data_IF_296928376824
#
_entry.id   IF_296928376824
#
_cell.length_a   1.000
_cell.length_b   1.000
_cell.length_c   1.000
_cell.angle_alpha   90.00
_cell.angle_beta   90.00
_cell.angle_gamma   90.00
#
_symmetry.space_group_name_H-M   'P 1'
#
loop_
_entity.id
_entity.type
_entity.pdbx_description
1 polymer ?
#
# COMPACT_ATOMS: atom_id res chain seq x y z
N UNK A 1 5.32 -1.55 -11.24
CA UNK A 1 6.17 -1.33 -10.12
C UNK A 1 7.24 -2.39 -9.88
N UNK A 2 8.12 -1.49 -9.99
CA UNK A 2 9.56 -3.01 -9.59
C UNK A 2 9.48 -2.78 -8.05
N UNK A 3 8.85 -3.64 -7.23
CA UNK A 3 8.77 -4.08 -6.10
C UNK A 3 10.37 -4.69 -5.93
N UNK A 4 11.11 -4.52 -5.50
CA UNK A 4 12.71 -4.81 -5.79
C UNK A 4 13.21 -4.11 -5.12
N UNK A 5 14.62 -4.69 -4.50
CA UNK A 5 14.96 -6.14 -4.94
C UNK A 5 14.51 -7.19 -4.35
N UNK A 6 13.70 -6.61 -2.92
CA UNK A 6 13.88 -7.42 -2.16
C UNK A 6 11.91 -8.09 -2.06
N UNK A 7 11.41 -9.08 -1.89
CA UNK A 7 10.37 -9.79 -1.38
C UNK A 7 10.28 -10.70 -0.88
N UNK A 8 8.56 -11.01 -0.01
CA UNK A 8 8.91 -12.18 0.89
C UNK A 8 8.18 -13.38 0.24
N UNK A 9 8.95 -14.82 0.37
CA UNK A 9 8.62 -16.22 0.06
C UNK A 9 8.03 -16.92 0.90
N UNK A 10 7.31 -17.76 0.67
CA UNK A 10 6.64 -18.67 1.92
C UNK A 10 7.68 -20.27 1.78
N UNK A 11 8.06 -20.43 2.81
CA UNK A 11 8.95 -21.85 2.36
C UNK A 11 8.11 -23.12 2.50
N UNK A 12 8.16 -24.03 1.74
CA UNK A 12 7.78 -25.13 1.34
C UNK A 12 6.75 -25.31 2.43
N UNK A 13 6.65 -25.50 3.97
CA UNK A 13 6.17 -25.56 4.33
C UNK A 13 5.28 -24.87 4.89
N UNK A 14 4.90 -23.79 3.94
CA UNK A 14 3.93 -22.81 4.20
C UNK A 14 3.94 -21.65 5.42
N UNK A 15 4.58 -22.21 6.68
CA UNK A 15 4.27 -21.27 8.10
C UNK A 15 5.42 -20.02 8.23
N UNK A 16 6.70 -20.34 7.19
CA UNK A 16 8.04 -19.44 7.36
C UNK A 16 7.97 -18.45 6.06
N UNK A 17 7.75 -17.36 6.97
CA UNK A 17 7.93 -16.20 5.71
C UNK A 17 9.87 -15.78 5.77
N UNK A 18 10.07 -15.91 4.44
CA UNK A 18 11.65 -15.40 4.21
C UNK A 18 11.82 -14.29 3.41
N UNK A 19 12.75 -13.77 3.42
CA UNK A 19 13.09 -12.78 2.52
C UNK A 19 13.85 -12.79 1.32
N UNK A 20 13.21 -12.77 0.32
CA UNK A 20 14.38 -13.20 -1.45
C UNK A 20 14.54 -12.21 -1.92
N UNK A 21 15.48 -12.26 -2.01
CA UNK A 21 16.54 -11.31 -3.24
C UNK A 21 16.67 -11.52 -4.70
N UNK A 22 16.05 -10.97 -5.56
CA UNK A 22 16.18 -11.11 -6.85
C UNK A 22 17.79 -10.66 -7.54
N UNK A 23 18.61 -11.44 -7.76
CA UNK A 23 19.91 -11.22 -7.53
C UNK A 23 20.06 -10.46 -8.96
N UNK A 24 19.12 -10.18 -10.15
CA UNK A 24 19.43 -9.74 -11.25
C UNK A 24 18.55 -7.90 -11.18
N UNK A 25 18.44 -8.37 -10.37
CA UNK A 25 17.62 -6.78 -10.11
C UNK A 25 18.94 -5.58 -10.29
N UNK A 26 18.59 -4.85 -10.84
CA UNK A 26 19.32 -3.20 -10.94
C UNK A 26 19.75 -2.23 -10.02
N UNK A 27 19.24 -2.88 -8.80
CA UNK A 27 18.96 -2.15 -7.67
C UNK A 27 20.61 -2.78 -6.82
N UNK A 28 20.77 -4.03 -7.36
CA UNK A 28 22.11 -4.72 -6.46
C UNK A 28 22.94 -4.66 -7.46
N UNK A 29 24.43 -4.60 -6.49
CA UNK A 29 25.96 -4.49 -7.23
C UNK A 29 26.77 -5.34 -6.11
N UNK A 30 27.65 -5.41 -6.79
CA UNK A 30 28.49 -6.12 -5.86
C UNK A 30 29.85 -5.50 -5.90
N UNK A 31 29.57 -4.02 -6.09
CA UNK A 31 31.20 -3.13 -5.55
C UNK A 31 30.61 -2.35 -4.79
N UNK A 32 29.32 -1.44 -5.10
CA UNK A 32 28.71 -0.66 -4.10
C UNK A 32 27.75 -0.73 -3.55
N UNK A 33 27.01 0.25 -2.62
CA UNK A 33 26.37 0.23 -1.72
C UNK A 33 26.22 -0.39 -0.41
N UNK A 34 25.25 -0.95 0.26
CA UNK A 34 24.71 -1.50 1.82
C UNK A 34 25.33 -3.17 1.30
N UNK A 35 25.94 -3.71 2.46
CA UNK A 35 25.87 -5.20 2.25
C UNK A 35 24.77 -6.01 3.11
N UNK A 36 24.08 -7.02 2.88
CA UNK A 36 23.59 -7.80 2.97
C UNK A 36 23.75 -8.37 3.84
N UNK A 37 24.85 -8.45 3.48
CA UNK A 37 25.60 -9.96 4.64
C UNK A 37 26.77 -9.51 5.41
N UNK A 38 27.09 -10.07 6.65
CA UNK A 38 28.36 -10.03 7.42
C UNK A 38 29.65 -10.67 6.69
N UNK A 39 30.86 -10.14 6.90
CA UNK A 39 31.93 -10.62 6.26
C UNK A 39 31.68 -12.21 6.25
N UNK A 40 31.55 -12.81 7.79
CA UNK A 40 31.55 -13.92 8.03
C UNK A 40 29.53 -15.02 8.02
N UNK A 41 29.30 -13.98 7.18
CA UNK A 41 28.00 -14.86 6.95
C UNK A 41 26.85 -14.14 8.12
N UNK A 42 25.74 -14.86 8.21
CA UNK A 42 24.50 -13.79 8.35
C UNK A 42 24.05 -12.50 8.23
N UNK A 43 22.99 -12.36 8.35
CA UNK A 43 22.51 -10.87 8.03
C UNK A 43 23.34 -9.39 8.45
N UNK A 44 22.92 -8.82 7.53
CA UNK A 44 23.53 -7.56 8.01
C UNK A 44 22.15 -6.45 8.94
N UNK A 45 22.85 -5.15 9.52
CA UNK A 45 21.45 -4.44 10.08
C UNK A 45 21.01 -3.94 8.67
N UNK A 46 21.15 -3.70 7.65
CA UNK A 46 20.30 -3.56 6.72
C UNK A 46 19.19 -4.30 6.05
N UNK A 47 20.05 -5.67 5.71
CA UNK A 47 18.93 -6.96 5.68
C UNK A 47 17.69 -7.10 6.76
N UNK A 48 18.57 -7.05 8.18
CA UNK A 48 17.23 -7.21 9.06
C UNK A 48 16.30 -6.28 9.24
N UNK A 49 16.79 -4.59 8.84
CA UNK A 49 16.03 -3.60 8.63
C UNK A 49 14.71 -3.99 7.47
N UNK A 50 14.91 -4.02 6.64
CA UNK A 50 13.87 -4.75 5.53
C UNK A 50 13.04 -5.78 5.99
N UNK A 51 13.62 -6.77 5.96
CA UNK A 51 13.08 -8.07 7.28
C UNK A 51 11.89 -7.55 7.30
N UNK A 52 12.18 -6.81 8.47
CA UNK A 52 11.17 -6.37 9.93
C UNK A 52 10.17 -5.26 8.73
N UNK A 53 10.52 -4.58 8.14
CA UNK A 53 9.67 -3.56 7.23
C UNK A 53 8.79 -4.98 6.32
N UNK A 54 9.54 -5.91 5.84
CA UNK A 54 8.68 -6.80 4.45
C UNK A 54 7.41 -7.73 5.50
N UNK A 55 7.80 -8.40 7.03
CA UNK A 55 7.49 -8.60 7.65
C UNK A 55 6.01 -7.91 8.41
N UNK A 56 6.14 -6.27 8.55
CA UNK A 56 4.97 -6.03 8.99
C UNK A 56 4.11 -5.34 7.99
N UNK A 57 4.61 -5.57 6.42
CA UNK A 57 3.63 -5.21 5.38
C UNK A 57 3.28 -6.55 5.22
N UNK A 58 3.32 -7.58 5.56
CA UNK A 58 2.59 -9.16 5.36
C UNK A 58 2.06 -9.43 5.83
N UNK A 59 1.97 -9.09 7.20
CA UNK A 59 0.90 -9.03 8.56
C UNK A 59 -0.21 -8.13 8.31
N UNK A 60 0.56 -7.14 8.12
CA UNK A 60 -0.66 -5.70 7.93
C UNK A 60 -1.83 -5.95 6.08
N UNK A 61 -1.69 -6.86 5.96
CA UNK A 61 -2.27 -7.16 4.40
C UNK A 61 -3.40 -8.54 5.16
N UNK A 62 -3.23 -9.26 6.22
CA UNK A 62 -4.33 -9.90 6.51
C UNK A 62 -5.56 -8.86 7.54
N UNK A 63 -4.63 -7.71 8.09
CA UNK A 63 -5.26 -7.05 9.46
C UNK A 63 -6.25 -6.15 8.55
N UNK A 64 -5.85 -5.97 7.26
CA UNK A 64 -6.61 -4.73 6.49
C UNK A 64 -7.80 -5.58 5.28
N UNK A 65 -7.30 -6.72 5.59
CA UNK A 65 -8.65 -7.39 4.59
C UNK A 65 -9.64 -7.69 6.32
N UNK A 66 -9.19 -8.24 7.13
CA UNK A 66 -10.54 -7.96 8.21
C UNK A 66 -11.08 -6.50 8.57
N UNK A 67 -10.04 -5.89 8.77
CA UNK A 67 -10.73 -4.61 8.81
C UNK A 67 -11.64 -4.27 7.91
N UNK A 68 -11.27 -4.12 6.93
CA UNK A 68 -12.51 -3.46 5.68
C UNK A 68 -13.57 -4.36 5.90
N UNK A 69 -13.28 -5.68 5.46
CA UNK A 69 -14.86 -6.94 6.14
C UNK A 69 -15.48 -6.66 7.38
N UNK A 70 -14.76 -6.08 7.97
CA UNK A 70 -15.80 -5.20 9.29
C UNK A 70 -16.47 -4.13 9.32
N UNK A 71 -15.60 -3.04 8.11
CA UNK A 71 -16.59 -2.09 7.94
C UNK A 71 -17.62 -2.25 6.33
N UNK A 72 -17.32 -3.27 5.91
CA UNK A 72 -18.20 -3.89 4.83
C UNK A 72 -19.75 -4.19 5.38
N UNK A 73 -19.33 -5.05 6.95
CA UNK A 73 -20.55 -5.64 7.11
C UNK A 73 -21.33 -4.65 7.69
N UNK A 74 -20.99 -3.41 8.46
CA UNK A 74 -21.07 -2.55 9.31
C UNK A 74 -21.60 -1.14 8.27
N UNK A 75 -21.86 -1.54 7.19
CA UNK A 75 -22.67 -1.03 5.72
C UNK A 75 -21.45 0.62 5.75
N UNK A 76 -20.67 0.83 6.44
CA UNK A 76 -19.78 1.86 6.30
C UNK A 76 -19.12 2.09 5.15
N UNK A 77 -19.22 1.47 3.78
CA UNK A 77 -18.59 1.65 2.82
C UNK A 77 -19.68 1.61 1.56
N UNK A 78 -19.25 2.66 0.96
CA UNK A 78 -20.19 2.91 -0.30
C UNK A 78 -19.20 3.39 -1.55
N UNK A 79 -19.81 3.19 -2.70
CA UNK A 79 -19.54 2.74 -4.02
C UNK A 79 -18.91 4.39 -4.24
N UNK A 80 -18.02 4.55 -4.73
CA UNK A 80 -17.49 5.35 -5.47
C UNK A 80 -16.60 5.67 -6.95
N UNK A 81 -17.08 6.71 -7.32
CA UNK A 81 -16.53 6.64 -9.04
C UNK A 81 -15.57 8.17 -8.67
N UNK A 82 -14.62 8.25 -9.71
CA UNK A 82 -13.79 9.05 -9.73
C UNK A 82 -13.72 9.81 -10.98
N UNK A 83 -14.16 11.47 -11.92
CA UNK A 83 -13.49 11.29 -12.87
C UNK A 83 -12.79 12.08 -12.88
N UNK A 84 -11.40 11.73 -14.38
CA UNK A 84 -10.37 12.24 -13.83
C UNK A 84 -10.04 12.68 -15.41
N UNK A 85 -9.50 14.17 -15.42
CA UNK A 85 -8.88 14.58 -16.78
C UNK A 85 -7.43 15.16 -16.66
N UNK A 86 -6.58 14.66 -17.41
CA UNK A 86 -5.69 14.77 -17.73
C UNK A 86 -5.02 16.06 -18.72
N UNK A 87 -3.61 16.86 -18.22
CA UNK A 87 -3.11 17.70 -19.16
C UNK A 87 -2.89 17.93 -20.51
N UNK A 88 -3.37 16.46 -20.99
CA UNK A 88 -3.32 16.23 -22.71
C UNK A 88 -4.67 16.16 -22.93
N UNK A 89 -5.79 16.23 -22.18
CA UNK A 89 -7.28 16.28 -22.56
C UNK A 89 -7.67 15.17 -22.38
N UNK A 90 -7.05 13.70 -22.41
CA UNK A 90 -7.64 12.59 -22.34
C UNK A 90 -8.33 12.03 -20.70
N UNK A 91 -9.32 11.84 -20.77
CA UNK A 91 -10.52 11.40 -19.70
C UNK A 91 -10.35 10.14 -19.15
N UNK A 92 -11.01 9.88 -17.58
CA UNK A 92 -10.45 8.58 -17.41
C UNK A 92 -11.77 8.50 -16.28
N UNK A 93 -12.71 7.84 -15.85
CA UNK A 93 -13.52 7.58 -15.19
C UNK A 93 -12.86 6.18 -13.97
N UNK A 94 -12.62 6.17 -13.33
CA UNK A 94 -12.07 5.31 -12.31
C UNK A 94 -13.88 4.87 -11.12
N UNK A 95 -14.36 3.68 -12.25
CA UNK A 95 -14.87 3.27 -11.29
C UNK A 95 -15.23 1.93 -10.79
N UNK A 96 -15.99 0.67 -9.97
CA UNK A 96 -15.69 -0.10 -9.46
C UNK A 96 -14.75 -0.06 -8.01
N UNK A 97 -14.97 1.23 -7.44
CA UNK A 97 -14.16 1.38 -5.98
C UNK A 97 -15.40 1.42 -5.23
N UNK A 98 -14.72 1.66 -3.44
CA UNK A 98 -15.72 2.47 -3.00
C UNK A 98 -14.90 2.64 -2.09
N UNK A 99 -15.61 3.92 -0.80
CA UNK A 99 -15.23 4.72 -0.04
C UNK A 99 -15.49 4.48 1.09
N UNK A 100 -14.99 5.29 2.24
CA UNK A 100 -15.79 5.28 3.39
C UNK A 100 -16.67 6.38 3.61
N UNK A 101 -17.85 5.90 3.81
CA UNK A 101 -19.16 6.94 3.63
C UNK A 101 -18.78 7.64 5.17
N UNK A 102 -18.73 8.93 4.94
CA UNK A 102 -18.67 10.29 6.61
C UNK A 102 -19.70 10.28 7.14
N UNK A 103 -21.24 10.03 6.45
CA UNK A 103 -22.32 10.45 6.49
C UNK A 103 -22.71 8.95 7.84
N UNK A 104 -21.99 7.51 7.50
CA UNK A 104 -22.80 6.85 7.58
C UNK A 104 -21.75 6.58 9.11
N UNK A 105 -20.38 7.64 8.80
CA UNK A 105 -19.07 7.36 9.98
C UNK A 105 -19.81 8.04 11.16
N UNK A 106 -20.57 9.40 10.65
CA UNK A 106 -20.83 10.18 11.67
C UNK A 106 -22.22 9.70 11.97
N UNK A 107 -23.09 8.55 11.72
CA UNK A 107 -24.13 8.04 12.64
C UNK A 107 -24.06 6.71 13.39
N UNK A 108 -22.77 6.44 13.29
CA UNK A 108 -22.19 5.31 14.04
C UNK A 108 -23.13 4.97 15.50
N UNK A 109 -23.23 4.33 15.73
CA UNK A 109 -24.07 4.08 17.39
C UNK A 109 -22.61 3.67 18.26
N UNK A 110 -23.33 4.15 19.58
CA UNK A 110 -21.82 4.12 20.83
C UNK A 110 -21.18 2.83 20.59
N UNK A 111 -22.09 1.45 20.73
CA UNK A 111 -21.98 -0.02 20.50
C UNK A 111 -20.75 -0.28 19.48
N UNK A 112 -21.18 0.38 18.17
CA UNK A 112 -20.51 0.21 16.51
C UNK A 112 -19.10 1.25 16.90
N UNK A 113 -18.98 2.27 17.16
CA UNK A 113 -18.07 3.06 17.56
C UNK A 113 -17.10 2.15 18.83
N UNK A 114 -17.74 1.83 19.76
CA UNK A 114 -16.86 0.84 21.03
C UNK A 114 -15.91 -0.08 19.96
N UNK A 115 -16.53 -0.91 18.90
CA UNK A 115 -16.87 -2.33 18.28
C UNK A 115 -15.37 -2.01 17.76
N UNK A 116 -15.02 -0.61 16.75
CA UNK A 116 -14.50 -0.46 15.78
C UNK A 116 -13.14 -0.08 16.85
N UNK A 117 -13.11 0.66 18.13
CA UNK A 117 -11.98 1.33 18.90
C UNK A 117 -11.58 0.03 19.48
N UNK A 118 -11.93 -1.29 19.89
CA UNK A 118 -12.13 -2.63 20.79
C UNK A 118 -10.77 -3.02 19.94
N UNK A 119 -11.21 -3.56 18.38
CA UNK A 119 -10.10 -3.78 17.17
C UNK A 119 -9.45 -2.70 16.86
N UNK A 120 -8.95 -1.50 17.30
CA UNK A 120 -7.84 -0.86 16.72
C UNK A 120 -8.45 -0.16 15.31
N UNK A 121 -9.59 -0.50 14.36
CA UNK A 121 -10.05 -0.04 13.44
C UNK A 121 -10.38 1.03 13.36
N UNK A 122 -10.95 1.90 13.99
CA UNK A 122 -11.40 3.09 14.28
C UNK A 122 -10.03 4.10 13.90
N UNK A 123 -8.95 3.71 13.83
CA UNK A 123 -8.17 5.17 13.39
C UNK A 123 -7.83 4.96 11.66
N UNK A 124 -8.12 3.54 11.27
CA UNK A 124 -7.79 3.29 9.66
C UNK A 124 -9.03 3.70 9.07
N UNK A 125 -9.89 3.73 9.52
CA UNK A 125 -11.32 4.04 9.24
C UNK A 125 -11.08 5.74 8.91
N UNK A 126 -10.46 6.66 9.85
CA UNK A 126 -10.19 8.26 9.29
C UNK A 126 -9.15 7.95 8.29
N UNK A 127 -8.18 7.84 8.61
CA UNK A 127 -7.03 7.21 7.80
C UNK A 127 -7.76 7.12 6.06
N UNK A 128 -8.41 6.32 5.85
CA UNK A 128 -8.98 5.97 4.96
C UNK A 128 -9.73 7.41 4.19
N UNK A 129 -10.50 7.60 4.97
CA UNK A 129 -11.59 9.08 4.75
C UNK A 129 -10.29 10.09 4.45
N UNK A 130 -9.63 10.53 4.71
CA UNK A 130 -8.59 11.55 4.76
C UNK A 130 -7.64 11.20 3.63
N UNK A 131 -7.37 10.02 3.27
CA UNK A 131 -6.32 9.48 1.91
C UNK A 131 -6.62 9.82 0.81
N UNK A 132 -8.38 10.34 0.73
CA UNK A 132 -8.96 10.76 -0.45
C UNK A 132 -8.58 11.66 -0.94
N UNK A 133 -8.08 12.79 -0.01
CA UNK A 133 -7.25 13.75 -0.17
C UNK A 133 -5.71 13.80 -1.02
N UNK A 134 -5.69 12.72 -1.27
CA UNK A 134 -4.17 12.11 -1.99
C UNK A 134 -4.41 12.32 -3.63
N UNK A 135 -5.78 12.40 -3.97
CA UNK A 135 -6.35 11.95 -5.29
C UNK A 135 -5.81 13.30 -6.04
N UNK A 136 -5.69 14.14 -6.24
CA UNK A 136 -5.12 15.66 -7.06
C UNK A 136 -3.75 15.22 -6.83
N UNK A 137 -2.75 15.02 -5.42
CA UNK A 137 -1.37 14.46 -5.86
C UNK A 137 -0.97 13.57 -6.52
N UNK A 138 -1.83 12.56 -6.80
CA UNK A 138 -1.71 11.23 -7.71
C UNK A 138 -2.35 12.04 -8.96
N UNK A 139 -2.86 12.45 -9.37
CA UNK A 139 -3.55 12.86 -10.77
C UNK A 139 -2.11 14.17 -11.40
N UNK A 140 -1.61 14.88 -10.44
CA UNK A 140 -0.70 15.46 -10.52
C UNK A 140 1.18 14.86 -11.03
N UNK A 141 0.77 13.92 -9.78
CA UNK A 141 2.17 13.13 -10.32
C UNK A 141 1.89 12.30 -11.77
N UNK A 142 1.01 11.72 -12.03
CA UNK A 142 0.41 11.51 -13.25
C UNK A 142 0.58 12.38 -14.39
N UNK A 143 0.54 13.40 -14.26
CA UNK A 143 0.72 14.66 -15.32
C UNK A 143 2.08 14.79 -15.90
N UNK A 144 3.18 15.25 -14.49
CA UNK A 144 4.37 14.84 -14.78
C UNK A 144 5.12 13.75 -15.72
N UNK A 145 4.54 13.02 -15.44
CA UNK A 145 5.42 11.41 -16.08
C UNK A 145 5.20 11.73 -17.20
N UNK A 146 3.71 11.78 -17.41
CA UNK A 146 3.22 11.86 -19.24
C UNK A 146 3.73 13.34 -19.96
N UNK A 147 3.80 14.10 -19.09
CA UNK A 147 4.65 15.51 -19.85
C UNK A 147 5.84 15.00 -20.40
N UNK A 148 6.64 13.89 -19.38
CA UNK A 148 8.20 13.63 -19.76
C UNK A 148 8.21 12.56 -20.75
N UNK A 149 7.35 11.67 -20.74
CA UNK A 149 6.92 10.91 -21.64
C UNK A 149 7.05 11.44 -22.84
N UNK A 150 6.00 12.57 -23.15
CA UNK A 150 6.24 13.04 -24.44
C UNK A 150 7.16 13.88 -24.84
N UNK A 151 8.00 14.79 -23.99
CA UNK A 151 8.79 15.31 -24.26
C UNK A 151 10.01 14.47 -24.65
N UNK A 152 10.34 13.18 -23.96
CA UNK A 152 11.20 12.43 -24.78
C UNK A 152 10.98 11.87 -25.95
N UNK A 153 9.74 11.72 -26.73
CA UNK A 153 9.68 11.50 -28.07
C UNK A 153 9.69 12.85 -28.94
N UNK A 154 9.78 14.03 -28.62
CA UNK A 154 9.89 14.99 -29.45
C UNK A 154 11.07 15.59 -29.76
#
# INVERSE_FOLDING_TARGET
VARGPFAIGLHENGNQVMVHVDASHPKLSTEQGKPLFLPKGGNSDYLNRISSILAVIHNGVQVTSDMVSMWHSMGLLEPMTVDIELVDGSKHTLGGHFAVSEEKVAALSATDLHTLHQHNYLQGLYLAMISLNNLQTLIDLKNIRKHEELQAYA
#
